data_IF_328875194082
#
_entry.id   IF_328875194082
#
_cell.length_a   1.000
_cell.length_b   1.000
_cell.length_c   1.000
_cell.angle_alpha   90.00
_cell.angle_beta   90.00
_cell.angle_gamma   90.00
#
_symmetry.space_group_name_H-M   'P 1'
#
loop_
_entity.id
_entity.type
_entity.pdbx_description
1 polymer ?
#
# COMPACT_ATOMS: atom_id res chain seq x y z
N UNK A 1 5.61 -3.22 -3.46
CA UNK A 1 5.04 -2.84 -2.70
C UNK A 1 5.22 -2.61 -1.56
N UNK A 2 5.49 -1.24 -0.90
CA UNK A 2 5.51 -0.66 0.41
C UNK A 2 4.54 -0.15 1.22
N UNK A 3 3.93 -0.75 2.20
CA UNK A 3 3.17 0.20 3.01
C UNK A 3 3.65 0.61 3.77
N UNK A 4 2.74 2.01 3.98
CA UNK A 4 2.97 3.23 4.90
C UNK A 4 2.61 2.70 6.23
N UNK A 5 3.52 2.12 6.95
CA UNK A 5 2.64 1.78 8.56
C UNK A 5 4.07 1.22 9.23
N UNK A 6 3.82 1.52 10.50
CA UNK A 6 5.16 1.43 11.23
C UNK A 6 5.76 -0.17 11.59
N UNK A 7 6.05 -1.04 10.24
CA UNK A 7 7.06 -2.21 10.34
C UNK A 7 7.92 -1.40 9.57
N UNK A 8 9.40 -1.88 9.80
CA UNK A 8 10.63 -1.66 9.02
C UNK A 8 10.24 -2.99 8.10
N UNK A 9 9.86 -2.03 6.99
CA UNK A 9 9.54 -3.13 5.95
C UNK A 9 10.86 -2.99 4.85
N UNK A 10 11.46 -3.90 4.26
CA UNK A 10 12.75 -4.01 3.71
C UNK A 10 12.05 -2.73 2.32
N UNK A 11 13.11 -2.14 2.37
CA UNK A 11 12.76 -1.32 0.79
C UNK A 11 12.74 -2.63 -0.18
N UNK A 12 12.37 -1.85 -1.82
CA UNK A 12 12.11 -3.10 -2.80
C UNK A 12 13.33 -3.41 -2.98
N UNK A 13 14.59 -2.74 -2.90
CA UNK A 13 16.22 -3.00 -3.17
C UNK A 13 16.46 -4.28 -2.44
N UNK A 14 16.56 -4.01 -1.27
CA UNK A 14 16.67 -5.14 0.20
C UNK A 14 15.41 -6.54 -0.23
N UNK A 15 13.95 -6.38 -0.72
CA UNK A 15 13.40 -7.54 -0.93
C UNK A 15 13.98 -8.00 -2.39
N UNK A 16 14.51 -7.15 -3.06
CA UNK A 16 15.01 -7.75 -4.64
C UNK A 16 16.09 -8.91 -4.06
N UNK A 17 17.21 -7.92 -3.40
CA UNK A 17 18.33 -9.11 -2.41
C UNK A 17 18.37 -10.18 -2.53
N UNK A 18 17.19 -10.43 -1.12
CA UNK A 18 16.90 -11.41 -0.65
C UNK A 18 16.17 -12.59 -1.24
N UNK A 19 15.39 -12.06 -2.84
CA UNK A 19 14.93 -12.55 -3.37
C UNK A 19 15.94 -13.46 -4.80
N UNK A 20 17.24 -12.53 -4.67
CA UNK A 20 18.39 -12.87 -5.16
C UNK A 20 18.83 -14.11 -4.77
N UNK A 21 19.33 -14.29 -3.56
CA UNK A 21 20.00 -15.03 -2.24
C UNK A 21 18.91 -16.19 -1.98
N UNK A 22 17.33 -16.50 -2.19
CA UNK A 22 16.80 -17.34 -1.94
C UNK A 22 17.01 -17.89 -3.51
N UNK A 23 17.03 -17.16 -4.82
CA UNK A 23 16.87 -17.89 -6.07
C UNK A 23 18.49 -18.62 -6.33
N UNK A 24 19.69 -18.06 -6.13
CA UNK A 24 20.71 -18.56 -5.99
C UNK A 24 20.68 -19.54 -4.78
N UNK A 25 20.34 -20.03 -3.92
CA UNK A 25 20.21 -20.95 -3.00
C UNK A 25 19.49 -22.39 -3.48
N UNK A 26 18.40 -22.00 -4.26
CA UNK A 26 17.34 -22.49 -4.93
C UNK A 26 17.48 -23.35 -6.17
N UNK A 27 18.51 -22.82 -6.67
CA UNK A 27 19.17 -23.34 -8.03
C UNK A 27 18.18 -22.38 -9.24
N UNK A 28 17.14 -21.34 -8.61
CA UNK A 28 16.41 -21.16 -9.83
C UNK A 28 17.04 -19.75 -10.62
N UNK A 29 17.19 -19.65 -11.91
CA UNK A 29 17.80 -18.46 -12.53
C UNK A 29 16.85 -17.50 -12.65
N UNK A 30 17.44 -16.14 -12.42
CA UNK A 30 16.46 -15.09 -12.27
C UNK A 30 16.76 -14.69 -13.77
N UNK A 31 16.21 -13.94 -14.08
CA UNK A 31 15.98 -13.12 -15.36
C UNK A 31 16.17 -11.43 -15.15
N UNK A 32 17.22 -10.84 -15.05
CA UNK A 32 17.13 -9.53 -14.54
C UNK A 32 16.15 -8.83 -15.75
N UNK A 33 15.38 -8.73 -16.48
CA UNK A 33 14.81 -8.00 -17.77
C UNK A 33 13.05 -8.53 -17.33
N UNK A 34 13.10 -9.44 -16.58
CA UNK A 34 11.41 -9.42 -15.92
C UNK A 34 11.72 -9.93 -14.45
N UNK A 35 12.37 -8.47 -13.56
CA UNK A 35 11.80 -7.70 -12.28
C UNK A 35 10.36 -6.72 -12.90
N UNK A 36 10.04 -7.10 -11.86
CA UNK A 36 8.69 -6.07 -11.77
C UNK A 36 8.20 -5.21 -10.23
N UNK A 37 8.48 -3.89 -10.41
CA UNK A 37 8.70 -3.29 -9.02
C UNK A 37 7.50 -2.18 -9.39
N UNK A 38 5.91 -2.34 -8.63
CA UNK A 38 5.47 -1.39 -8.10
C UNK A 38 5.64 -0.50 -7.09
N UNK A 39 6.35 0.75 -7.08
CA UNK A 39 6.83 1.35 -5.77
C UNK A 39 5.44 2.30 -5.67
N UNK A 40 5.60 2.29 -4.31
CA UNK A 40 4.84 3.55 -3.20
C UNK A 40 2.91 3.86 -4.24
N UNK A 41 2.75 2.57 -4.18
CA UNK A 41 1.69 2.84 -4.67
C UNK A 41 0.25 2.12 -3.77
N UNK A 42 0.10 3.80 -2.97
CA UNK A 42 -1.28 2.67 -2.10
C UNK A 42 -2.53 2.36 -2.89
N UNK A 43 -3.04 1.18 -1.88
CA UNK A 43 -3.39 0.31 -2.32
C UNK A 43 -4.85 0.50 -2.61
N UNK A 44 -6.21 1.42 -3.26
CA UNK A 44 -7.15 1.28 -3.32
C UNK A 44 -7.75 0.99 -4.63
N UNK A 45 -6.96 1.34 -6.33
CA UNK A 45 -7.51 0.54 -7.34
C UNK A 45 -6.26 -0.28 -8.06
N UNK A 46 -6.78 -1.04 -8.40
CA UNK A 46 -5.86 -1.88 -9.28
C UNK A 46 -5.67 -1.61 -10.82
N UNK A 47 -6.27 -0.61 -10.87
CA UNK A 47 -5.94 -0.05 -12.35
C UNK A 47 -4.19 0.99 -12.01
N UNK A 48 -3.78 0.86 -11.16
CA UNK A 48 -2.57 1.52 -10.28
C UNK A 48 -1.43 0.32 -10.38
N UNK A 49 -1.28 -0.93 -11.02
CA UNK A 49 -0.19 -1.76 -10.62
C UNK A 49 0.10 -1.73 -12.18
N UNK A 50 0.76 -1.14 -12.73
CA UNK A 50 1.45 -1.25 -14.36
C UNK A 50 2.49 -2.45 -14.27
N UNK A 51 3.60 -3.09 -13.71
CA UNK A 51 4.32 -3.31 -13.85
C UNK A 51 3.68 -5.02 -13.12
N UNK A 52 2.77 -5.27 -12.17
CA UNK A 52 2.29 -6.48 -11.64
C UNK A 52 1.23 -6.69 -13.41
N UNK A 53 0.13 -5.92 -14.06
CA UNK A 53 -0.50 -6.48 -14.92
C UNK A 53 0.83 -6.77 -16.16
N UNK A 54 1.50 -5.91 -15.96
CA UNK A 54 3.17 -6.50 -17.23
C UNK A 54 3.24 -7.76 -16.80
N UNK A 55 3.41 -8.36 -15.49
CA UNK A 55 4.05 -9.35 -15.71
C UNK A 55 2.95 -10.24 -15.87
N UNK A 56 1.52 -10.25 -15.63
CA UNK A 56 0.16 -10.94 -15.92
C UNK A 56 0.23 -11.07 -17.73
N UNK A 57 0.43 -10.02 -18.25
CA UNK A 57 0.83 -9.98 -19.66
C UNK A 57 1.63 -11.12 -19.92
N UNK A 58 2.68 -11.09 -19.87
CA UNK A 58 4.25 -11.71 -19.77
C UNK A 58 3.12 -12.84 -19.79
N UNK A 59 3.20 -13.08 -18.60
CA UNK A 59 2.94 -14.97 -18.14
C UNK A 59 2.13 -15.49 -18.90
N UNK A 60 1.01 -15.03 -19.83
CA UNK A 60 -0.29 -15.43 -19.97
C UNK A 60 0.23 -15.71 -22.06
N UNK A 61 1.89 -14.84 -22.13
CA UNK A 61 2.06 -15.00 -23.56
C UNK A 61 2.42 -16.24 -23.57
N UNK A 62 2.64 -17.15 -25.44
CA UNK A 62 3.11 -18.22 -25.84
C UNK A 62 4.43 -18.55 -25.63
N UNK A 63 5.16 -16.97 -25.45
CA UNK A 63 6.55 -16.75 -25.59
C UNK A 63 7.27 -16.67 -23.93
N UNK A 64 6.49 -17.08 -22.99
CA UNK A 64 6.27 -16.82 -21.47
C UNK A 64 8.11 -17.27 -21.07
N UNK A 65 8.73 -16.94 -21.16
CA UNK A 65 10.33 -17.04 -20.85
C UNK A 65 10.62 -17.56 -18.86
N UNK A 66 9.61 -17.66 -18.62
CA UNK A 66 9.50 -18.01 -16.91
C UNK A 66 8.49 -19.06 -16.13
N UNK A 67 8.75 -19.92 -16.02
CA UNK A 67 7.72 -20.98 -15.21
C UNK A 67 7.72 -21.12 -13.50
N UNK A 68 8.14 -19.44 -13.33
CA UNK A 68 8.24 -19.28 -11.63
C UNK A 68 8.17 -18.10 -11.50
N UNK A 69 7.25 -17.76 -10.49
CA UNK A 69 7.11 -15.71 -10.20
C UNK A 69 7.28 -16.40 -8.25
N UNK A 70 8.77 -15.41 -8.24
CA UNK A 70 9.22 -15.30 -6.76
C UNK A 70 8.72 -13.74 -5.97
N UNK A 71 8.42 -14.12 -4.93
CA UNK A 71 7.50 -12.67 -4.35
C UNK A 71 8.59 -12.28 -2.58
N UNK A 72 8.55 -11.61 -2.71
CA UNK A 72 9.00 -11.35 -0.93
C UNK A 72 7.80 -11.97 -0.25
N UNK A 73 6.78 -11.52 -0.10
CA UNK A 73 5.33 -12.30 0.71
C UNK A 73 4.05 -12.12 -0.21
N UNK A 74 3.27 -13.51 0.16
CA UNK A 74 2.19 -13.92 -0.47
C UNK A 74 0.99 -12.16 -0.60
N UNK A 75 1.11 -11.52 0.42
CA UNK A 75 0.55 -10.26 1.14
C UNK A 75 0.92 -8.94 -0.15
N UNK A 76 2.26 -9.40 -0.99
CA UNK A 76 2.54 -8.57 -2.14
C UNK A 76 1.91 -8.76 -3.56
N UNK A 77 1.64 -10.27 -3.65
CA UNK A 77 0.87 -10.53 -4.84
C UNK A 77 -0.02 -9.57 -5.60
N UNK A 78 -0.99 -9.88 -4.91
CA UNK A 78 -2.58 -9.29 -4.43
C UNK A 78 -2.97 -7.96 -3.58
N UNK A 79 -4.53 -7.63 -4.16
CA UNK A 79 -4.82 -6.66 -3.12
C UNK A 79 -5.49 -7.34 -1.92
N UNK A 80 -6.30 -8.48 -2.33
CA UNK A 80 -7.13 -9.19 -1.67
C UNK A 80 -6.99 -10.39 -1.62
N UNK A 81 -7.46 -11.27 -1.08
CA UNK A 81 -7.79 -13.05 -1.24
C UNK A 81 -8.46 -13.20 -2.72
N UNK A 82 -9.83 -12.74 -2.82
CA UNK A 82 -10.07 -13.13 -3.96
C UNK A 82 -9.32 -12.87 -5.43
N UNK A 83 -8.95 -11.24 -5.59
CA UNK A 83 -7.96 -11.14 -6.76
C UNK A 83 -6.60 -11.87 -6.65
N UNK A 84 -6.15 -12.52 -5.43
CA UNK A 84 -4.54 -13.60 -4.88
C UNK A 84 -5.48 -14.98 -5.55
N UNK A 85 -6.39 -15.36 -5.46
CA UNK A 85 -6.74 -16.37 -5.91
C UNK A 85 -6.97 -16.47 -7.54
N UNK A 86 -7.40 -15.90 -7.60
CA UNK A 86 -8.01 -15.67 -9.27
C UNK A 86 -6.55 -15.76 -10.17
N UNK A 87 -5.84 -14.84 -9.80
CA UNK A 87 -4.49 -14.52 -10.29
C UNK A 87 -3.33 -15.90 -10.22
N UNK A 88 -3.56 -16.20 -9.23
CA UNK A 88 -2.75 -17.76 -9.22
C UNK A 88 -3.69 -19.28 -9.60
N UNK A 89 -4.54 -18.67 -9.47
CA UNK A 89 -5.55 -19.97 -10.69
C UNK A 89 -5.31 -20.13 -11.99
N UNK A 90 -5.27 -18.72 -12.61
CA UNK A 90 -4.83 -18.69 -13.91
C UNK A 90 -3.13 -19.06 -14.01
N UNK A 91 -2.34 -18.32 -13.04
CA UNK A 91 -0.99 -18.36 -13.74
C UNK A 91 -1.00 -20.05 -13.57
N UNK A 92 -1.21 -20.74 -12.53
CA UNK A 92 -0.97 -22.51 -12.99
C UNK A 92 -2.06 -23.48 -13.43
N UNK A 93 -3.10 -23.02 -14.04
CA UNK A 93 -4.21 -24.41 -14.47
C UNK A 93 -3.95 -23.76 -16.09
N UNK A 94 -3.81 -22.47 -16.42
CA UNK A 94 -3.42 -21.93 -17.77
C UNK A 94 -2.46 -21.45 -18.08
N UNK A 95 -1.03 -21.19 -17.43
CA UNK A 95 0.53 -20.99 -17.68
C UNK A 95 1.19 -21.93 -17.54
N UNK A 96 0.82 -22.93 -16.25
CA UNK A 96 1.80 -23.82 -15.93
C UNK A 96 2.70 -23.04 -14.87
N UNK A 97 2.77 -21.57 -14.11
CA UNK A 97 3.68 -20.91 -13.62
C UNK A 97 2.87 -21.02 -12.28
N UNK A 98 4.17 -21.21 -11.46
CA UNK A 98 4.54 -21.69 -9.99
C UNK A 98 4.81 -19.91 -9.21
N UNK A 99 4.11 -19.83 -8.28
CA UNK A 99 3.73 -18.71 -7.48
C UNK A 99 4.57 -18.97 -6.23
N UNK A 100 6.15 -18.34 -5.71
CA UNK A 100 6.57 -19.16 -4.26
C UNK A 100 6.76 -17.93 -3.87
N UNK A 101 6.30 -17.47 -2.55
CA UNK A 101 7.02 -16.29 -1.46
C UNK A 101 8.20 -16.97 -0.86
N UNK A 102 9.34 -15.86 -0.79
CA UNK A 102 10.86 -16.05 -0.62
C UNK A 102 10.72 -16.34 1.39
N UNK A 103 9.71 -15.64 1.84
CA UNK A 103 9.66 -15.55 3.11
C UNK A 103 8.49 -16.62 4.15
N UNK A 104 7.55 -16.88 2.51
CA UNK A 104 6.66 -17.80 3.66
C UNK A 104 7.10 -19.45 2.92
N UNK A 105 7.74 -19.95 2.70
CA UNK A 105 8.06 -21.34 2.10
C UNK A 105 6.76 -21.88 2.03
N UNK A 106 6.32 -22.74 1.43
CA UNK A 106 4.68 -23.57 1.81
C UNK A 106 5.34 -25.07 1.22
N UNK A 107 4.99 -25.92 1.78
CA UNK A 107 4.77 -27.40 2.05
C UNK A 107 4.19 -27.49 0.45
N UNK A 108 4.40 -28.37 -0.23
CA UNK A 108 3.64 -28.95 -1.55
C UNK A 108 2.53 -29.57 -1.50
N UNK A 109 1.79 -29.32 -2.29
CA UNK A 109 0.41 -29.88 -1.71
C UNK A 109 -1.09 -29.26 -1.76
N UNK A 110 -2.17 -30.35 -1.21
CA UNK A 110 -3.08 -29.02 -0.92
C UNK A 110 -3.14 -29.06 0.97
N UNK A 111 -2.38 -29.17 1.01
CA UNK A 111 -2.21 -28.71 2.55
C UNK A 111 -1.15 -27.42 2.67
N UNK A 112 -0.53 -27.25 1.62
CA UNK A 112 0.62 -26.14 1.64
C UNK A 112 -0.59 -24.49 0.96
N UNK A 113 -1.53 -25.32 -0.10
CA UNK A 113 -2.38 -24.16 -0.63
C UNK A 113 -3.23 -23.94 0.67
N UNK A 114 -3.25 -24.91 1.45
CA UNK A 114 -4.95 -23.72 2.98
C UNK A 114 -3.55 -23.36 3.55
N UNK A 115 -2.57 -23.29 4.00
CA UNK A 115 -1.75 -22.45 4.98
C UNK A 115 -1.69 -20.92 4.00
N UNK A 116 -1.25 -21.11 2.41
CA UNK A 116 -0.95 -20.40 1.82
C UNK A 116 -2.47 -19.03 1.93
N UNK A 117 -3.59 -20.18 1.90
CA UNK A 117 -4.97 -19.21 2.07
C UNK A 117 -5.34 -18.54 3.61
N UNK A 118 -4.89 -19.41 4.69
CA UNK A 118 -4.73 -18.57 6.09
C UNK A 118 -3.65 -17.70 6.25
N UNK A 119 -2.59 -17.60 5.92
CA UNK A 119 -1.82 -16.25 5.52
C UNK A 119 -2.50 -15.00 5.27
N UNK A 120 -2.91 -15.11 4.00
CA UNK A 120 -2.85 -14.34 3.11
C UNK A 120 -3.91 -13.49 4.25
N UNK A 121 -5.45 -14.54 4.73
CA UNK A 121 -6.72 -13.93 5.47
C UNK A 121 -6.08 -13.96 6.31
N UNK A 122 -5.19 -13.63 6.92
CA UNK A 122 -4.59 -13.26 8.27
C UNK A 122 -3.74 -11.59 8.12
N UNK A 123 -3.33 -11.62 7.02
CA UNK A 123 -2.41 -10.70 6.50
C UNK A 123 -3.63 -9.53 6.60
N UNK A 124 -5.04 -10.05 5.72
CA UNK A 124 -6.20 -9.29 5.22
C UNK A 124 -6.81 -8.60 6.58
N UNK A 125 -7.14 -9.26 7.28
CA UNK A 125 -7.66 -9.13 8.85
C UNK A 125 -7.13 -8.38 9.83
N UNK A 126 -5.59 -8.66 9.77
CA UNK A 126 -4.92 -7.52 10.56
C UNK A 126 -5.00 -5.86 9.88
N UNK A 127 -4.92 -5.72 8.41
CA UNK A 127 -5.55 -4.51 8.34
C UNK A 127 -6.67 -4.01 8.49
N UNK A 128 -7.43 -4.98 8.27
CA UNK A 128 -8.86 -4.49 8.43
C UNK A 128 -9.11 -3.95 10.35
N UNK A 129 -8.26 -4.70 10.80
CA UNK A 129 -8.14 -4.39 12.52
C UNK A 129 -7.90 -3.07 13.14
N UNK A 130 -6.36 -2.89 12.03
CA UNK A 130 -5.58 -1.65 12.15
C UNK A 130 -6.61 -0.39 11.71
N UNK A 131 -7.29 -0.54 10.37
CA UNK A 131 -7.91 0.21 9.98
C UNK A 131 -9.16 0.77 11.30
N UNK A 132 -9.87 -0.35 11.73
CA UNK A 132 -11.35 -0.14 12.83
C UNK A 132 -10.11 0.73 13.89
N UNK A 133 -8.84 0.43 14.75
CA UNK A 133 -8.54 1.31 15.42
C UNK A 133 -8.11 2.29 15.56
N UNK A 134 -7.39 2.54 14.12
CA UNK A 134 -7.23 4.13 13.56
C UNK A 134 -8.25 4.75 13.85
N UNK A 135 -9.04 4.56 13.06
CA UNK A 135 -11.01 4.95 13.47
C UNK A 135 -11.66 5.33 14.57
N UNK A 136 -11.40 4.46 15.04
CA UNK A 136 -11.75 4.75 16.48
C UNK A 136 -10.84 5.69 17.88
N UNK A 137 -9.48 5.56 17.53
CA UNK A 137 -8.66 6.37 17.85
C UNK A 137 -9.21 7.75 17.45
N UNK A 138 -8.99 7.85 16.24
CA UNK A 138 -9.52 9.48 15.51
C UNK A 138 -10.62 9.77 16.11
N UNK A 139 -11.79 9.03 16.10
CA UNK A 139 -12.96 9.51 16.93
C UNK A 139 -12.75 9.98 18.18
N UNK A 140 -12.20 9.30 18.97
CA UNK A 140 -12.05 9.74 20.64
C UNK A 140 -11.34 10.84 20.59
N UNK A 141 -9.83 11.10 19.74
CA UNK A 141 -9.54 12.10 19.80
C UNK A 141 -10.07 13.40 19.11
N UNK A 142 -11.18 13.24 18.10
CA UNK A 142 -12.16 14.37 17.76
C UNK A 142 -12.74 14.81 18.72
N UNK A 143 -13.49 13.78 19.60
CA UNK A 143 -14.32 13.87 21.09
C UNK A 143 -13.86 14.48 21.71
N UNK A 144 -12.44 14.44 22.24
CA UNK A 144 -11.47 15.89 23.13
C UNK A 144 -11.33 17.03 22.42
N UNK A 145 -11.64 17.04 21.12
CA UNK A 145 -10.45 18.44 20.40
C UNK A 145 -9.55 18.12 19.82
N UNK A 146 -9.18 17.31 19.92
CA UNK A 146 -7.41 17.38 19.67
C UNK A 146 -7.70 17.22 18.18
N UNK A 147 -6.75 18.12 17.96
CA UNK A 147 -6.56 18.14 16.44
C UNK A 147 -5.28 16.87 15.89
N UNK A 148 -6.07 16.32 14.37
CA UNK A 148 -5.26 14.96 13.63
C UNK A 148 -5.10 15.50 12.69
N UNK A 149 -4.95 16.84 12.31
CA UNK A 149 -4.37 17.16 10.81
C UNK A 149 -3.35 18.71 10.91
N UNK A 150 -2.42 18.93 9.64
CA UNK A 150 -1.77 19.90 10.15
C UNK A 150 -2.84 21.32 10.32
N UNK A 151 -2.53 22.22 11.21
CA UNK A 151 -3.51 23.38 11.27
C UNK A 151 -3.24 23.97 10.07
N UNK A 152 -5.12 24.72 9.83
CA UNK A 152 -4.68 25.86 9.31
C UNK A 152 -4.43 26.86 9.22
N UNK A 153 -3.80 27.70 8.56
CA UNK A 153 -3.11 29.18 8.83
C UNK A 153 -4.08 29.63 9.60
N UNK A 154 -3.50 30.65 10.30
CA UNK A 154 -4.38 31.28 11.45
C UNK A 154 -4.34 30.82 12.54
N UNK A 155 -3.80 29.27 12.83
CA UNK A 155 -4.20 28.49 13.62
C UNK A 155 -2.95 27.87 14.31
N UNK A 156 -2.56 27.08 15.37
CA UNK A 156 -1.57 26.42 15.89
C UNK A 156 -1.78 25.64 16.74
N UNK A 157 -1.13 24.47 16.94
CA UNK A 157 -1.47 23.30 17.80
C UNK A 157 -0.42 23.70 19.11
N UNK A 158 -1.08 23.74 20.14
CA UNK A 158 -0.90 23.68 21.74
C UNK A 158 -1.27 22.77 22.26
N UNK A 159 -0.72 21.78 23.03
CA UNK A 159 -0.95 20.39 23.93
C UNK A 159 -2.14 19.71 22.86
N UNK A 160 -2.05 19.60 21.74
CA UNK A 160 -3.09 18.72 20.71
C UNK A 160 -4.54 20.01 20.43
N UNK A 161 -4.64 20.77 21.08
CA UNK A 161 -5.44 21.88 20.62
C UNK A 161 -5.59 22.81 19.75
N UNK A 162 -6.26 23.07 19.03
CA UNK A 162 -6.21 24.33 18.12
C UNK A 162 -6.16 25.76 18.54
N UNK A 163 -5.48 26.15 18.57
CA UNK A 163 -5.89 28.03 19.35
C UNK A 163 -5.34 28.58 18.12
N UNK A 164 -6.09 29.91 18.07
CA UNK A 164 -5.59 30.98 16.94
C UNK A 164 -4.01 31.40 17.36
N UNK A 165 -3.67 31.25 16.18
CA UNK A 165 -2.26 32.27 16.17
C UNK A 165 -2.56 33.73 15.89
N UNK A 166 -1.77 34.43 17.09
CA UNK A 166 -2.16 35.95 16.85
C UNK A 166 -1.37 37.24 15.79
N UNK A 167 -0.44 36.34 15.17
CA UNK A 167 0.03 37.00 14.31
C UNK A 167 -0.95 37.19 12.36
N UNK A 168 -1.32 35.62 12.89
CA UNK A 168 -1.90 34.90 11.23
C UNK A 168 -3.26 35.21 11.17
N UNK A 169 -3.78 35.40 12.78
CA UNK A 169 -5.37 35.21 13.24
C UNK A 169 -5.61 36.69 12.45
N UNK A 170 -4.96 38.18 12.23
CA UNK A 170 -5.08 39.33 12.19
C UNK A 170 -5.24 39.10 10.48
N UNK A 171 -5.15 38.48 9.74
CA UNK A 171 -5.16 38.23 8.36
C UNK A 171 -6.58 37.15 7.48
N UNK A 172 -6.27 36.61 8.85
CA UNK A 172 -8.26 35.47 8.70
C UNK A 172 -9.29 36.68 8.95
N UNK A 173 -9.21 37.65 9.80
CA UNK A 173 -10.33 38.68 10.05
C UNK A 173 -10.19 39.10 9.11
N UNK A 174 -9.30 40.01 8.61
CA UNK A 174 -9.35 40.65 7.34
C UNK A 174 -10.05 40.52 6.17
N UNK A 175 -9.78 39.08 6.01
CA UNK A 175 -10.40 37.89 4.92
C UNK A 175 -11.62 38.43 5.03
N UNK A 176 -12.21 38.09 6.46
CA UNK A 176 -13.44 37.70 6.64
C UNK A 176 -14.81 38.91 6.33
N UNK A 177 -13.93 39.74 7.35
CA UNK A 177 -14.40 42.13 7.31
C UNK A 177 -14.57 42.14 5.85
N UNK A 178 -13.32 42.22 5.16
CA UNK A 178 -13.75 42.09 3.53
C UNK A 178 -14.54 41.29 2.65
N UNK A 179 -14.83 40.15 3.05
CA UNK A 179 -15.96 39.18 2.26
C UNK A 179 -17.23 39.91 2.97
N UNK A 180 -17.68 40.26 4.28
CA UNK A 180 -18.60 40.77 4.59
C UNK A 180 -19.20 42.27 4.44
N UNK A 181 -18.04 42.47 3.85
CA UNK A 181 -18.06 43.97 3.76
C UNK A 181 -18.67 44.48 1.47
N UNK A 182 -19.16 42.92 0.74
CA UNK A 182 -18.68 43.10 -0.46
C UNK A 182 -17.91 42.32 -1.27
N UNK A 183 -16.55 42.54 -0.98
CA UNK A 183 -15.57 42.64 -1.68
C UNK A 183 -15.41 41.54 -2.13
N UNK A 184 -15.39 40.82 -3.68
CA UNK A 184 -15.38 39.77 -4.13
C UNK A 184 -13.66 38.82 -3.99
N UNK A 185 -13.57 37.88 -4.16
CA UNK A 185 -12.38 37.12 -3.95
C UNK A 185 -11.22 37.28 -4.37
N UNK A 186 -11.45 37.85 -5.52
CA UNK A 186 -10.03 38.81 -6.45
C UNK A 186 -9.43 39.48 -5.76
N UNK A 187 -10.10 40.76 -4.91
CA UNK A 187 -9.98 41.76 -4.35
C UNK A 187 -9.11 41.57 -2.81
N UNK A 188 -9.84 40.41 -2.25
CA UNK A 188 -9.22 40.01 -1.23
C UNK A 188 -8.16 39.22 -1.22
N UNK A 189 -7.81 38.45 -2.29
CA UNK A 189 -6.19 37.89 -2.27
C UNK A 189 -4.97 38.76 -3.21
N UNK A 190 -5.77 40.13 -3.40
CA UNK A 190 -4.48 41.05 -3.49
C UNK A 190 -4.16 41.92 -2.58
#
# INVERSE_FOLDING_TARGET
RVSTGDQIELSPESQLEEIRKYAQREGILLLDDQIYIDAGISGKKAERRPEFMRMIATAKSPDCPFSVILLWKYSRFARNQEESIFYKSILRSKCNIDVVSVTEPLIAGPFGSLIERIIEWMDEFYSIRLSQEVKRSMKINAERGRLQATPSFGYRVKDGILIPDEEEAVYIRRIFDSFLSGKGLFPIAK
#
